data_IF_269292348993
#
_entry.id   IF_269292348993
#
_cell.length_a   1.000
_cell.length_b   1.000
_cell.length_c   1.000
_cell.angle_alpha   90.00
_cell.angle_beta   90.00
_cell.angle_gamma   90.00
#
_symmetry.space_group_name_H-M   'P 1'
#
loop_
_entity.id
_entity.type
_entity.pdbx_description
1 polymer ?
#
# COMPACT_ATOMS: atom_id res chain seq x y z
N UNK A 1 9.29 10.93 -5.80
CA UNK A 1 9.09 11.67 -6.57
C UNK A 1 8.48 13.19 -5.78
N UNK A 2 9.57 13.78 -5.58
CA UNK A 2 9.51 15.34 -4.98
C UNK A 2 8.03 16.04 -5.60
N UNK A 3 8.29 16.58 -7.01
CA UNK A 3 7.52 17.18 -8.28
C UNK A 3 6.09 17.00 -7.72
N UNK A 4 6.04 15.71 -8.42
CA UNK A 4 4.84 14.66 -8.36
C UNK A 4 3.84 15.31 -7.09
N UNK A 5 4.81 14.91 -5.68
CA UNK A 5 3.82 15.26 -4.59
C UNK A 5 3.35 16.47 -3.79
N UNK A 6 4.34 17.82 -4.73
CA UNK A 6 4.29 18.57 -4.86
C UNK A 6 2.84 19.29 -5.66
N UNK A 7 3.12 18.72 -6.48
CA UNK A 7 1.48 18.63 -7.78
C UNK A 7 0.53 17.97 -7.17
N UNK A 8 0.60 17.37 -6.36
CA UNK A 8 -0.75 16.34 -5.60
C UNK A 8 -1.12 17.90 -4.42
N UNK A 9 -0.31 18.52 -3.70
CA UNK A 9 -0.43 19.19 -2.68
C UNK A 9 -1.31 20.57 -3.24
N UNK A 10 -0.82 20.93 -4.03
CA UNK A 10 -1.28 22.16 -5.08
C UNK A 10 -2.36 21.63 -5.72
N UNK A 11 -2.38 20.54 -6.24
CA UNK A 11 -4.35 20.38 -6.52
C UNK A 11 -5.27 19.75 -5.15
N UNK A 12 -4.75 19.66 -4.30
CA UNK A 12 -5.23 19.40 -3.27
C UNK A 12 -6.40 18.07 -3.28
N UNK A 13 -5.41 17.19 -4.35
CA UNK A 13 -5.07 15.39 -4.48
C UNK A 13 -4.71 14.55 -2.96
N UNK A 14 -5.81 14.18 -2.36
CA UNK A 14 -5.64 13.15 -0.74
C UNK A 14 -5.16 11.87 -1.71
N UNK A 15 -4.10 11.07 -1.37
CA UNK A 15 -3.91 9.45 -1.10
C UNK A 15 -5.68 8.36 -0.93
N UNK A 16 -6.18 9.15 -0.12
CA UNK A 16 -7.39 8.41 0.28
C UNK A 16 -8.53 8.57 -0.93
N UNK A 17 -8.50 9.19 -2.27
CA UNK A 17 -9.13 9.81 -2.93
C UNK A 17 -9.08 8.52 -4.28
N UNK A 18 -8.11 8.17 -4.67
CA UNK A 18 -7.67 6.99 -5.66
C UNK A 18 -6.99 5.69 -5.05
N UNK A 19 -6.40 5.88 -3.56
CA UNK A 19 -5.46 4.58 -3.42
C UNK A 19 -6.30 3.91 -2.34
N UNK A 20 -7.52 4.48 -1.73
CA UNK A 20 -8.09 3.13 -0.66
C UNK A 20 -8.55 2.51 -1.84
N UNK A 21 -8.94 2.22 -2.69
CA UNK A 21 -9.62 1.02 -3.58
C UNK A 21 -8.34 0.28 -4.08
N UNK A 22 -6.81 0.53 -4.11
CA UNK A 22 -6.03 0.03 -4.24
C UNK A 22 -5.53 -1.14 -2.98
N UNK A 23 -5.48 -0.59 -2.26
CA UNK A 23 -4.66 -1.07 -0.71
C UNK A 23 -6.35 -2.16 -0.12
N UNK A 24 -7.47 -2.24 -0.48
CA UNK A 24 -8.37 -2.75 0.16
C UNK A 24 -8.38 -3.98 -0.58
N UNK A 25 -8.37 -4.46 -2.33
CA UNK A 25 -8.09 -4.63 -3.09
C UNK A 25 -7.39 -5.66 -3.31
N UNK A 26 -5.95 -5.12 -3.31
CA UNK A 26 -5.12 -5.41 -3.68
C UNK A 26 -5.10 -5.50 -5.48
N UNK A 27 -5.06 -4.30 -6.14
CA UNK A 27 -5.57 -3.83 -7.33
C UNK A 27 -6.75 -4.77 -7.80
N UNK A 28 -7.31 -5.58 -7.51
CA UNK A 28 -8.19 -6.13 -8.61
C UNK A 28 -9.11 -5.45 -9.25
N UNK A 29 -9.51 -4.55 -8.80
CA UNK A 29 -10.40 -3.48 -9.44
C UNK A 29 -9.52 -2.73 -10.65
N UNK A 30 -8.58 -2.68 -10.35
CA UNK A 30 -7.66 -1.69 -11.04
C UNK A 30 -6.79 -2.28 -12.32
N UNK A 31 -6.81 -3.56 -12.09
CA UNK A 31 -5.92 -3.99 -13.25
C UNK A 31 -6.94 -5.50 -13.82
N UNK A 32 -6.52 -5.55 -15.46
CA UNK A 32 -6.81 -7.16 -15.80
C UNK A 32 -6.48 -8.23 -15.29
N UNK A 33 -7.74 -9.36 -15.21
CA UNK A 33 -7.24 -10.30 -14.27
C UNK A 33 -5.79 -11.42 -14.28
N UNK A 34 -4.83 -11.23 -15.71
CA UNK A 34 -4.10 -11.98 -15.69
C UNK A 34 -3.10 -10.93 -14.71
N UNK A 35 -3.14 -9.89 -14.80
CA UNK A 35 -1.85 -8.56 -14.39
C UNK A 35 -2.12 -8.81 -12.87
N UNK A 36 -3.49 -8.82 -11.93
CA UNK A 36 -4.12 -8.80 -10.81
C UNK A 36 -3.41 -10.39 -10.13
N UNK A 37 -3.75 -11.16 -11.10
CA UNK A 37 -2.81 -12.88 -10.05
C UNK A 37 -1.54 -12.19 -10.35
N UNK A 38 -0.61 -11.77 -11.10
CA UNK A 38 1.06 -11.63 -11.02
C UNK A 38 0.92 -10.70 -9.48
N UNK A 39 0.58 -10.05 -9.63
CA UNK A 39 0.67 -8.55 -8.05
C UNK A 39 -0.04 -10.06 -6.93
N UNK A 40 -0.73 -10.68 -6.67
CA UNK A 40 -1.03 -11.21 -5.34
C UNK A 40 -0.19 -12.55 -5.55
N UNK A 41 0.64 -13.23 -6.40
CA UNK A 41 1.38 -14.41 -6.57
C UNK A 41 2.46 -13.68 -5.56
N UNK A 42 2.77 -12.48 -6.16
CA UNK A 42 4.19 -11.42 -5.47
C UNK A 42 3.77 -11.24 -3.56
N UNK A 43 2.58 -10.16 -3.88
CA UNK A 43 2.25 -9.92 -2.21
C UNK A 43 1.98 -11.32 -1.92
N UNK A 44 1.66 -12.23 -2.13
CA UNK A 44 1.01 -13.80 -0.99
C UNK A 44 2.77 -14.30 -0.42
N UNK A 45 3.69 -13.67 -0.96
CA UNK A 45 5.18 -14.10 -0.78
C UNK A 45 6.03 -13.30 -0.21
N UNK A 46 5.18 -12.09 -0.34
CA UNK A 46 6.20 -10.76 -0.18
C UNK A 46 5.64 -9.34 1.08
N UNK A 47 4.35 -9.66 1.12
CA UNK A 47 3.58 -9.24 1.76
C UNK A 47 3.16 -7.83 1.76
N UNK A 48 2.77 -6.80 2.24
CA UNK A 48 2.00 -5.29 2.13
C UNK A 48 2.68 -4.32 1.49
N UNK A 49 4.13 -4.72 1.25
CA UNK A 49 5.34 -3.74 0.96
C UNK A 49 4.82 -3.73 -0.48
N UNK A 50 4.47 -4.97 -1.13
CA UNK A 50 4.18 -4.70 -2.75
C UNK A 50 2.74 -3.82 -3.46
N UNK A 51 2.05 -4.22 -2.17
CA UNK A 51 0.96 -2.85 -2.79
C UNK A 51 1.47 -1.38 -2.83
N UNK A 52 2.25 -1.25 -1.83
CA UNK A 52 2.88 0.35 -1.78
C UNK A 52 3.90 0.11 -3.10
N UNK A 53 4.74 -0.89 -2.96
CA UNK A 53 6.05 -1.06 -4.60
C UNK A 53 5.08 -0.85 -5.89
N UNK A 54 3.84 -1.43 -6.15
CA UNK A 54 3.55 -1.47 -7.07
C UNK A 54 2.29 -0.26 -7.56
N UNK A 55 1.80 0.66 -6.33
CA UNK A 55 1.58 2.07 -6.18
C UNK A 55 2.17 2.70 -6.58
N UNK A 56 3.72 2.92 -5.74
CA UNK A 56 4.77 3.64 -6.32
C UNK A 56 5.23 3.55 -7.79
N UNK A 57 4.91 2.40 -8.41
CA UNK A 57 5.62 1.68 -9.59
C UNK A 57 4.18 2.85 -10.89
N UNK A 58 3.48 2.61 -10.63
CA UNK A 58 2.19 3.46 -11.32
C UNK A 58 2.21 4.61 -11.66
N UNK A 59 2.94 5.44 -10.48
CA UNK A 59 3.06 6.45 -10.21
C UNK A 59 4.30 7.08 -10.71
N UNK A 60 4.99 6.48 -11.00
CA UNK A 60 6.51 6.56 -11.32
C UNK A 60 6.15 6.57 -12.89
N UNK A 61 5.23 5.53 -13.37
CA UNK A 61 5.14 5.24 -15.09
C UNK A 61 4.47 6.17 -15.15
N UNK A 62 3.21 6.78 -15.06
CA UNK A 62 2.37 7.74 -15.10
C UNK A 62 3.32 9.32 -15.14
N UNK A 63 4.11 9.68 -14.00
CA UNK A 63 4.55 10.59 -13.85
C UNK A 63 4.40 12.04 -14.92
N UNK A 64 4.81 11.71 -15.81
CA UNK A 64 5.23 13.15 -16.52
C UNK A 64 4.28 13.37 -17.24
N UNK A 65 3.02 12.61 -17.06
CA UNK A 65 1.46 13.22 -17.41
C UNK A 65 0.91 13.80 -16.39
N UNK A 66 0.94 12.82 -15.03
CA UNK A 66 0.04 13.57 -13.78
C UNK A 66 0.81 15.05 -13.36
N UNK A 67 1.64 14.88 -13.60
CA UNK A 67 2.72 16.47 -12.94
C UNK A 67 2.02 17.86 -13.81
N UNK A 68 1.31 17.42 -14.84
CA UNK A 68 0.67 18.52 -15.89
C UNK A 68 -0.85 18.61 -15.83
N UNK A 69 -1.61 17.60 -15.05
CA UNK A 69 -2.90 17.66 -15.18
C UNK A 69 -3.08 18.03 -14.22
N UNK A 70 -4.91 19.26 -14.18
CA UNK A 70 -5.52 19.62 -13.35
C UNK A 70 -6.28 18.59 -12.55
N UNK A 71 -7.16 18.90 -11.54
CA UNK A 71 -7.56 17.92 -10.81
C UNK A 71 -8.53 17.09 -10.98
N UNK A 72 -9.33 17.24 -11.93
CA UNK A 72 -10.23 16.32 -12.18
C UNK A 72 -9.47 15.63 -13.31
N UNK A 73 -8.50 15.78 -14.07
CA UNK A 73 -8.17 14.88 -15.55
C UNK A 73 -6.89 13.87 -14.72
N UNK A 74 -6.37 14.57 -13.69
CA UNK A 74 -5.29 13.86 -12.69
C UNK A 74 -6.36 12.76 -11.88
N UNK A 75 -7.37 13.43 -11.08
CA UNK A 75 -7.96 11.70 -10.60
C UNK A 75 -9.03 10.79 -11.41
N UNK A 76 -9.17 11.22 -12.51
CA UNK A 76 -9.40 10.39 -13.86
C UNK A 76 -8.26 9.14 -13.94
N UNK A 77 -7.24 9.79 -14.17
CA UNK A 77 -5.80 9.34 -14.74
C UNK A 77 -5.83 8.42 -13.31
N UNK A 78 -5.72 8.85 -12.35
CA UNK A 78 -5.01 7.98 -11.11
C UNK A 78 -6.06 6.36 -10.87
N UNK A 79 -7.42 6.89 -11.52
CA UNK A 79 -8.37 5.82 -11.25
C UNK A 79 -8.62 4.54 -12.26
N UNK A 80 -7.88 5.34 -13.75
CA UNK A 80 -7.61 4.48 -14.98
C UNK A 80 -6.57 4.49 -15.42
N UNK A 81 -5.75 3.79 -14.94
CA UNK A 81 -4.68 3.62 -15.85
C UNK A 81 -4.19 2.93 -17.10
N UNK A 82 -3.22 3.44 -18.50
CA UNK A 82 -3.27 3.48 -19.57
C UNK A 82 -2.65 1.47 -19.48
N UNK A 83 -3.10 1.37 -20.52
CA UNK A 83 -3.17 -0.57 -20.74
C UNK A 83 -1.41 -0.88 -20.67
N UNK A 84 -0.31 -0.08 -20.95
CA UNK A 84 0.62 -0.13 -21.26
C UNK A 84 1.49 0.04 -19.85
N UNK A 85 0.74 0.73 -18.58
CA UNK A 85 0.81 0.79 -16.85
C UNK A 85 0.66 -0.59 -16.45
N UNK A 86 -0.18 -1.61 -17.34
CA UNK A 86 -0.72 -3.00 -16.41
C UNK A 86 0.19 -3.90 -17.00
N UNK A 87 0.65 -4.01 -18.17
CA UNK A 87 2.27 -4.65 -18.08
C UNK A 87 3.14 -5.53 -17.18
N UNK A 88 3.13 -6.46 -16.82
CA UNK A 88 3.56 -6.48 -15.68
C UNK A 88 5.66 -6.53 -16.04
N UNK A 89 5.69 -6.82 -16.90
CA UNK A 89 7.09 -6.93 -17.77
C UNK A 89 7.70 -4.86 -17.40
N UNK A 90 6.66 -4.19 -17.84
CA UNK A 90 6.94 -2.80 -17.80
C UNK A 90 6.89 -2.33 -16.07
N UNK A 91 5.76 -2.87 -15.40
CA UNK A 91 5.38 -1.92 -14.49
C UNK A 91 6.40 -2.68 -13.31
N UNK A 92 6.83 -3.99 -13.13
CA UNK A 92 7.70 -4.70 -12.15
C UNK A 92 9.00 -4.23 -11.90
N UNK A 93 9.78 -4.13 -12.91
CA UNK A 93 10.99 -3.53 -12.79
C UNK A 93 11.14 -1.89 -12.30
N UNK A 94 9.84 -1.36 -12.24
CA UNK A 94 9.90 0.25 -11.82
C UNK A 94 9.36 0.36 -10.28
N UNK A 95 8.13 -1.07 -10.00
CA UNK A 95 7.66 -1.35 -8.97
C UNK A 95 8.82 -1.79 -7.58
N UNK A 96 9.98 -2.51 -8.08
CA UNK A 96 10.69 -2.89 -7.26
C UNK A 96 12.31 -2.21 -7.48
N UNK A 97 11.87 -1.39 -8.01
CA UNK A 97 13.03 -0.20 -7.91
C UNK A 97 12.98 0.23 -6.56
N UNK A 98 11.71 0.40 -5.90
CA UNK A 98 11.69 1.11 -4.81
C UNK A 98 12.15 0.33 -3.52
N UNK A 99 12.26 0.14 -2.85
CA UNK A 99 13.29 -0.03 -1.34
C UNK A 99 12.14 0.72 0.18
N UNK A 100 11.07 -0.86 0.05
CA UNK A 100 9.98 -0.08 1.06
C UNK A 100 10.37 -0.16 2.45
N UNK A 101 11.15 -1.53 2.72
CA UNK A 101 10.77 -1.96 4.05
C UNK A 101 11.53 -1.17 5.24
N UNK A 102 12.72 -0.49 5.47
CA UNK A 102 12.65 0.25 6.28
C UNK A 102 12.12 1.14 6.80
N UNK A 103 12.08 1.92 5.41
CA UNK A 103 11.26 3.37 5.12
C UNK A 103 9.66 3.30 6.11
N UNK A 104 8.89 2.29 5.47
CA UNK A 104 7.76 1.74 6.16
C UNK A 104 7.32 1.82 7.83
N UNK A 105 8.01 0.86 8.22
CA UNK A 105 8.52 1.06 9.66
C UNK A 105 8.77 2.01 10.44
N UNK A 106 9.48 2.85 9.77
CA UNK A 106 9.54 4.28 10.27
C UNK A 106 8.54 5.33 10.43
N UNK A 107 7.90 4.84 9.08
CA UNK A 107 6.43 5.83 8.85
C UNK A 107 5.35 5.30 9.50
N UNK A 108 5.56 4.34 9.85
CA UNK A 108 4.15 3.76 10.57
C UNK A 108 4.32 4.32 12.08
N UNK A 109 5.49 4.11 12.89
CA UNK A 109 6.02 4.99 14.25
C UNK A 109 6.01 6.08 14.66
N UNK A 110 6.59 7.41 13.33
CA UNK A 110 5.84 8.49 13.17
C UNK A 110 4.48 9.08 13.04
N UNK A 111 3.64 8.05 12.28
CA UNK A 111 1.97 8.35 12.16
C UNK A 111 1.42 7.61 13.60
N UNK A 112 1.48 6.80 14.09
CA UNK A 112 1.15 6.41 15.72
C UNK A 112 1.87 7.45 16.66
N UNK A 113 2.98 8.06 17.04
CA UNK A 113 3.41 9.25 17.69
C UNK A 113 2.63 10.15 17.69
N UNK A 114 1.98 10.67 15.75
CA UNK A 114 1.20 11.87 15.65
C UNK A 114 -0.28 11.83 16.38
N UNK A 115 -0.45 10.56 16.24
CA UNK A 115 -2.27 10.03 17.01
C UNK A 115 -2.17 10.09 18.38
N UNK A 116 -0.98 10.09 18.70
CA UNK A 116 -0.67 9.31 20.35
C UNK A 116 -0.56 11.46 21.19
N UNK A 117 0.11 11.93 20.39
CA UNK A 117 0.51 13.89 20.67
C UNK A 117 -0.57 14.65 21.12
N UNK A 118 -0.33 15.24 22.40
CA UNK A 118 -1.38 16.74 22.52
C UNK A 118 -2.12 16.78 22.02
N UNK A 119 -1.99 17.38 20.64
CA UNK A 119 -3.41 17.07 19.98
C UNK A 119 -4.75 16.97 19.24
N UNK A 120 -4.27 15.39 20.08
CA UNK A 120 -5.76 14.18 19.74
C UNK A 120 -6.96 14.92 20.49
N UNK A 121 -6.73 15.27 21.28
CA UNK A 121 -7.87 15.72 21.84
C UNK A 121 -9.58 16.38 21.01
N UNK A 122 -9.37 16.88 20.13
CA UNK A 122 -10.48 17.34 19.28
C UNK A 122 -11.97 17.03 17.95
N UNK A 123 -11.35 15.58 18.33
CA UNK A 123 -12.43 15.06 16.78
C UNK A 123 -12.63 13.61 17.60
N UNK A 124 -13.75 13.75 18.05
CA UNK A 124 -14.67 12.56 18.52
C UNK A 124 -15.09 12.01 17.29
N UNK A 125 -14.81 10.83 16.90
CA UNK A 125 -15.18 10.14 15.99
C UNK A 125 -14.38 8.74 15.60
N UNK A 126 -15.18 7.54 16.64
CA UNK A 126 -14.89 6.21 16.53
C UNK A 126 -14.00 5.81 15.20
N UNK A 127 -12.89 5.48 14.98
CA UNK A 127 -11.92 5.27 14.22
C UNK A 127 -10.68 4.16 14.73
N UNK A 128 -10.90 2.69 14.13
CA UNK A 128 -10.75 1.16 14.27
C UNK A 128 -9.33 1.34 14.85
N UNK A 129 -9.03 0.95 16.02
CA UNK A 129 -7.90 0.30 16.35
C UNK A 129 -7.14 -0.54 15.27
N UNK A 130 -5.99 -0.50 14.78
CA UNK A 130 -5.52 -1.68 13.95
C UNK A 130 -5.13 -3.33 15.02
N UNK A 131 -6.30 -3.96 14.29
CA UNK A 131 -5.87 -5.26 15.32
C UNK A 131 -4.52 -5.61 15.01
N UNK A 132 -3.60 -5.37 16.20
CA UNK A 132 -2.36 -5.67 16.62
C UNK A 132 -2.81 -7.53 16.08
N UNK A 133 -2.08 -8.01 15.52
CA UNK A 133 -2.32 -9.81 15.00
C UNK A 133 -1.08 -9.83 16.04
N UNK A 134 -0.97 -9.94 17.47
CA UNK A 134 -0.07 -11.13 17.97
C UNK A 134 -1.03 -12.22 18.84
N UNK A 135 -2.40 -12.51 17.86
CA UNK A 135 -1.95 -14.00 18.06
C UNK A 135 -1.93 -15.27 17.35
N UNK A 136 -1.09 -15.33 16.24
CA UNK A 136 0.01 -16.14 15.94
C UNK A 136 1.19 -16.59 16.02
N UNK A 137 1.58 -16.25 16.88
CA UNK A 137 2.74 -16.47 17.52
C UNK A 137 2.45 -17.63 18.51
N UNK A 138 1.73 -17.47 19.47
CA UNK A 138 1.29 -18.36 20.78
C UNK A 138 0.78 -19.78 20.67
N UNK A 139 -0.25 -20.08 19.02
CA UNK A 139 -1.37 -21.04 18.37
C UNK A 139 0.56 -22.19 17.92
N UNK A 140 1.69 -21.52 17.40
CA UNK A 140 2.67 -22.52 16.87
C UNK A 140 3.36 -23.11 18.23
N UNK A 141 4.10 -21.99 19.27
CA UNK A 141 4.41 -22.48 20.75
C UNK A 141 3.28 -23.56 21.31
N UNK A 142 2.34 -23.32 21.39
CA UNK A 142 1.48 -24.45 21.62
C UNK A 142 1.14 -25.77 21.26
N UNK A 143 1.26 -25.44 19.63
CA UNK A 143 1.08 -26.46 19.14
C UNK A 143 2.66 -27.68 19.48
N UNK A 144 3.59 -26.90 19.16
CA UNK A 144 4.52 -27.52 19.16
C UNK A 144 4.95 -28.30 20.52
N UNK A 145 4.30 -27.25 21.71
CA UNK A 145 4.55 -27.76 22.92
C UNK A 145 4.05 -29.34 23.34
N UNK A 146 2.76 -29.52 22.42
CA UNK A 146 1.84 -30.70 22.81
C UNK A 146 2.32 -31.91 22.04
N UNK A 147 3.27 -31.97 21.13
CA UNK A 147 4.17 -32.88 20.34
C UNK A 147 5.42 -33.70 20.89
N UNK A 148 5.63 -33.06 21.87
CA UNK A 148 6.77 -33.65 22.62
C UNK A 148 6.10 -34.84 23.80
N UNK A 149 5.43 -34.66 24.31
CA UNK A 149 4.49 -35.42 25.22
C UNK A 149 4.24 -36.82 24.71
N UNK A 150 4.30 -37.43 23.74
CA UNK A 150 3.95 -38.87 22.81
C UNK A 150 5.35 -39.50 22.92
N UNK A 151 5.93 -38.94 23.28
CA UNK A 151 7.07 -40.26 22.99
C UNK A 151 8.31 -40.26 24.22
N UNK A 152 7.75 -41.22 25.23
CA UNK A 152 8.28 -41.70 26.11
C UNK A 152 7.60 -42.96 26.48
#
# INVERSE_FOLDING_TARGET
>A
MPKLGQHFIEEMINPSMYASQWFITVFSYSFPFPMTLRVWDVFLYEGIKVVFQVGLGLLRFCHDDLVKLPFEELLHSLRYFPDEATDPDTLFPLAFSFKVNSSLEELEKEYRKRLDGPNASSSSSKRLLPLKSKTMSRAVSQVLSISNVGKK
#
